data_IF_401131260609
#
_entry.id   IF_401131260609
#
_cell.length_a   1.000
_cell.length_b   1.000
_cell.length_c   1.000
_cell.angle_alpha   90.00
_cell.angle_beta   90.00
_cell.angle_gamma   90.00
#
_symmetry.space_group_name_H-M   'P 1'
#
loop_
_entity.id
_entity.type
_entity.pdbx_description
1 polymer ?
#
# COMPACT_ATOMS: atom_id res chain seq x y z
N UNK A 1 -11.78 -1.94 25.27
CA UNK A 1 -12.58 -1.24 24.94
C UNK A 1 -14.04 -1.60 25.29
N UNK A 2 -14.52 -0.43 24.80
CA UNK A 2 -16.38 -0.85 25.01
C UNK A 2 -16.82 -1.71 23.90
N UNK A 3 -18.40 -1.90 23.91
CA UNK A 3 -18.38 -2.91 22.90
C UNK A 3 -18.74 -2.19 21.68
N UNK A 4 -19.37 -0.95 21.76
CA UNK A 4 -19.34 0.01 19.73
C UNK A 4 -18.12 -0.27 19.01
N UNK A 5 -16.78 0.22 19.96
CA UNK A 5 -15.42 -0.25 19.93
C UNK A 5 -14.96 -1.54 19.18
N UNK A 6 -15.40 -2.60 19.96
CA UNK A 6 -15.02 -3.56 19.45
C UNK A 6 -16.04 -4.39 18.31
N UNK A 7 -17.54 -4.24 18.06
CA UNK A 7 -17.91 -4.42 16.96
C UNK A 7 -17.30 -3.40 15.38
N UNK A 8 -16.95 -1.87 16.04
CA UNK A 8 -16.42 -1.89 14.95
C UNK A 8 -14.86 -2.22 13.95
N UNK A 9 -13.63 -2.90 15.09
CA UNK A 9 -13.08 -3.58 14.92
C UNK A 9 -13.33 -4.81 13.90
N UNK A 10 -14.16 -5.83 14.97
CA UNK A 10 -15.05 -6.84 14.13
C UNK A 10 -15.30 -6.57 12.76
N UNK A 11 -15.62 -5.53 12.31
CA UNK A 11 -16.31 -5.68 10.87
C UNK A 11 -15.30 -4.68 10.06
N UNK A 12 -13.88 -4.77 10.11
CA UNK A 12 -12.51 -4.84 9.33
C UNK A 12 -12.72 -5.88 8.92
N UNK A 13 -12.26 -5.32 7.14
CA UNK A 13 -12.30 -6.51 6.14
C UNK A 13 -10.83 -6.06 5.60
N UNK A 14 -9.82 -7.67 5.37
CA UNK A 14 -8.77 -7.80 4.60
C UNK A 14 -9.03 -7.20 2.85
N UNK A 15 -7.64 -6.73 2.67
CA UNK A 15 -8.18 -6.35 0.99
C UNK A 15 -8.11 -8.19 0.74
N UNK A 16 -8.43 -8.51 -0.76
CA UNK A 16 -8.05 -9.59 -1.16
C UNK A 16 -6.63 -10.10 -1.48
N UNK A 17 -6.41 -11.23 -1.43
CA UNK A 17 -5.05 -11.97 -1.28
C UNK A 17 -4.37 -11.72 -2.41
N UNK A 18 -2.77 -11.66 -2.10
CA UNK A 18 -1.79 -11.20 -2.72
C UNK A 18 -0.67 -12.16 -2.77
N UNK A 19 0.11 -12.13 -3.63
CA UNK A 19 1.37 -12.90 -3.75
C UNK A 19 2.51 -11.91 -4.15
N UNK A 20 3.85 -12.63 -3.88
CA UNK A 20 4.77 -11.71 -3.87
C UNK A 20 6.15 -13.62 -4.47
N UNK A 21 6.95 -13.29 -5.25
CA UNK A 21 7.57 -14.30 -5.56
C UNK A 21 8.73 -13.47 -5.93
N UNK A 22 9.70 -13.80 -4.90
CA UNK A 22 11.12 -13.76 -5.07
C UNK A 22 11.93 -14.68 -5.63
N UNK A 23 12.74 -14.53 -6.68
CA UNK A 23 13.74 -15.36 -7.69
C UNK A 23 14.62 -15.19 -7.56
N UNK A 24 15.74 -16.26 -8.03
CA UNK A 24 17.43 -16.10 -7.84
C UNK A 24 17.26 -16.91 -9.38
N UNK A 25 17.56 -16.14 -10.35
CA UNK A 25 17.78 -16.50 -11.30
C UNK A 25 19.23 -16.80 -11.68
N UNK A 26 19.87 -17.95 -12.61
CA UNK A 26 21.22 -18.20 -13.15
C UNK A 26 21.61 -17.25 -14.01
N UNK A 27 20.32 -16.39 -14.77
CA UNK A 27 20.79 -15.23 -16.09
C UNK A 27 20.43 -14.02 -15.48
N UNK A 28 20.70 -12.88 -16.49
CA UNK A 28 20.55 -12.09 -16.29
C UNK A 28 19.71 -11.42 -17.37
N UNK A 29 19.15 -10.30 -17.42
CA UNK A 29 18.67 -9.61 -18.34
C UNK A 29 19.85 -9.15 -19.16
N UNK A 30 19.38 -9.01 -20.57
CA UNK A 30 20.29 -9.23 -22.09
C UNK A 30 20.42 -7.16 -21.87
N UNK A 31 19.24 -6.95 -21.84
CA UNK A 31 19.43 -5.50 -21.61
C UNK A 31 19.48 -4.94 -20.28
N UNK A 32 19.71 -3.27 -19.99
CA UNK A 32 19.54 -2.87 -17.78
C UNK A 32 17.87 -2.27 -17.73
N UNK A 33 16.74 -3.43 -17.66
CA UNK A 33 15.42 -3.41 -16.99
C UNK A 33 15.76 -2.09 -16.23
N UNK A 34 14.55 -1.34 -16.31
CA UNK A 34 13.99 -0.39 -14.34
C UNK A 34 14.44 -1.24 -13.56
N UNK A 35 14.59 -0.68 -12.24
CA UNK A 35 14.89 -1.10 -11.20
C UNK A 35 13.51 -1.96 -11.01
N UNK A 36 12.16 -0.60 -11.58
CA UNK A 36 11.02 -1.08 -10.83
C UNK A 36 10.09 -1.21 -12.26
N UNK A 37 9.19 -2.07 -12.68
CA UNK A 37 7.97 -2.29 -13.73
C UNK A 37 6.41 -2.48 -13.14
N UNK A 38 6.12 -1.73 -12.88
CA UNK A 38 4.35 -1.89 -13.09
C UNK A 38 3.89 -2.33 -14.71
N UNK A 39 3.13 -3.28 -14.73
CA UNK A 39 2.02 -3.80 -15.83
C UNK A 39 0.40 -3.89 -15.77
N UNK A 40 0.06 -4.09 -16.41
CA UNK A 40 -1.04 -3.74 -17.07
C UNK A 40 -1.37 -4.62 -18.19
N UNK A 41 -2.32 -5.70 -18.04
CA UNK A 41 -2.52 -6.41 -19.26
C UNK A 41 -1.38 -8.02 -19.39
N UNK A 42 -0.77 -8.30 -18.07
CA UNK A 42 -0.33 -9.27 -18.18
C UNK A 42 -0.60 -10.30 -17.18
N UNK A 43 -1.73 -10.26 -17.08
CA UNK A 43 -2.66 -11.25 -16.40
C UNK A 43 -2.71 -10.95 -15.17
N UNK A 44 -1.94 -11.91 -13.85
CA UNK A 44 -1.94 -11.34 -12.70
C UNK A 44 -0.87 -11.06 -12.26
N UNK A 45 0.28 -10.86 -12.92
CA UNK A 45 1.54 -9.54 -12.89
C UNK A 45 0.99 -8.31 -12.85
N UNK A 46 1.22 -7.88 -11.56
CA UNK A 46 0.88 -6.34 -11.43
C UNK A 46 2.88 -5.73 -11.22
N UNK A 47 3.67 -6.19 -10.91
CA UNK A 47 4.87 -5.39 -11.16
C UNK A 47 6.12 -6.68 -11.37
N UNK A 48 7.24 -6.33 -11.75
CA UNK A 48 8.51 -6.81 -11.96
C UNK A 48 9.63 -5.93 -10.89
N UNK A 49 10.15 -6.90 -10.19
CA UNK A 49 11.43 -5.72 -9.43
C UNK A 49 12.45 -6.17 -9.61
N UNK A 50 13.62 -5.64 -9.64
CA UNK A 50 15.10 -6.43 -10.01
C UNK A 50 15.31 -6.02 -8.56
N UNK A 51 15.58 -6.75 -7.64
CA UNK A 51 16.12 -6.79 -6.54
C UNK A 51 17.30 -6.67 -6.20
N UNK A 52 17.94 -6.99 -7.28
CA UNK A 52 19.80 -6.82 -6.98
C UNK A 52 19.92 -5.45 -7.39
N UNK A 53 18.85 -4.38 -8.25
CA UNK A 53 19.51 -3.15 -8.38
C UNK A 53 19.07 -2.00 -7.26
N UNK A 54 18.11 -2.50 -6.00
CA UNK A 54 17.68 -1.94 -5.37
C UNK A 54 18.38 -2.00 -3.75
N UNK A 55 18.68 -3.18 -3.67
CA UNK A 55 19.46 -4.19 -2.32
C UNK A 55 20.60 -4.32 -2.13
N UNK A 56 21.79 -3.77 -1.40
CA UNK A 56 23.21 -4.18 -1.71
C UNK A 56 23.27 -5.91 -1.78
N UNK A 57 22.74 -6.70 -0.83
CA UNK A 57 22.64 -8.18 -0.62
C UNK A 57 22.72 -8.72 -2.09
N UNK A 58 21.10 -8.04 -2.54
CA UNK A 58 21.36 -9.05 -3.92
C UNK A 58 22.16 -8.68 -5.02
N UNK A 59 22.09 -7.21 -4.95
CA UNK A 59 23.27 -6.82 -5.95
C UNK A 59 24.83 -8.10 -5.41
N UNK A 60 25.09 -7.80 -4.35
CA UNK A 60 26.58 -8.84 -3.96
C UNK A 60 26.35 -10.02 -4.76
N UNK A 61 24.99 -10.82 -4.56
CA UNK A 61 24.91 -12.12 -5.06
C UNK A 61 24.77 -12.64 -6.49
N UNK A 62 24.43 -11.16 -7.24
CA UNK A 62 24.44 -11.31 -8.51
C UNK A 62 25.36 -11.17 -9.40
N UNK A 63 26.38 -10.31 -8.88
CA UNK A 63 27.78 -9.52 -9.09
C UNK A 63 28.74 -10.91 -8.89
N UNK A 64 28.92 -12.13 -7.18
CA UNK A 64 29.19 -12.99 -7.56
C UNK A 64 28.98 -14.12 -8.20
N UNK A 65 27.78 -14.24 -8.96
CA UNK A 65 26.78 -15.59 -9.50
C UNK A 65 26.79 -15.76 -11.09
N UNK A 66 26.79 -14.12 -11.41
CA UNK A 66 26.44 -14.01 -12.82
C UNK A 66 24.50 -13.88 -13.45
N UNK A 67 24.10 -14.48 -12.02
CA UNK A 67 22.49 -14.33 -12.22
C UNK A 67 21.69 -12.82 -11.53
N UNK A 68 20.59 -13.31 -11.87
CA UNK A 68 19.88 -11.61 -11.27
C UNK A 68 18.77 -12.32 -10.10
N UNK A 69 18.58 -11.20 -9.46
CA UNK A 69 17.28 -11.61 -8.07
C UNK A 69 16.15 -10.75 -8.65
N UNK A 70 14.79 -11.30 -9.04
CA UNK A 70 13.45 -10.85 -9.68
C UNK A 70 12.51 -10.79 -8.42
N UNK A 71 11.79 -9.79 -8.36
CA UNK A 71 10.61 -9.96 -7.05
C UNK A 71 9.15 -9.78 -8.50
N UNK A 72 8.33 -10.94 -8.24
CA UNK A 72 6.97 -10.42 -9.23
C UNK A 72 5.94 -10.82 -8.19
N UNK A 73 4.82 -9.36 -8.37
CA UNK A 73 3.90 -9.18 -7.69
C UNK A 73 2.43 -9.45 -8.18
N UNK A 74 1.49 -9.79 -7.70
CA UNK A 74 0.06 -10.45 -8.02
C UNK A 74 -0.55 -9.72 -6.62
N UNK A 75 -1.66 -9.01 -7.32
CA UNK A 75 -2.75 -8.28 -6.46
C UNK A 75 -3.82 -8.26 -6.45
N UNK A 76 -4.25 -8.68 -5.73
CA UNK A 76 -6.10 -8.61 -5.39
C UNK A 76 -6.23 -10.05 -6.20
N UNK A 77 -6.04 -11.27 -5.79
CA UNK A 77 -6.44 -12.74 -6.37
C UNK A 77 -7.88 -12.72 -5.85
N UNK A 78 -8.15 -14.05 -6.58
CA UNK A 78 -9.36 -14.57 -6.32
C UNK A 78 -9.06 -15.63 -4.90
N UNK A 79 -10.25 -15.65 -3.65
CA UNK A 79 -9.80 -16.56 -2.92
C UNK A 79 -9.66 -18.02 -3.41
N UNK A 80 -8.72 -18.57 -2.92
CA UNK A 80 -8.65 -20.01 -2.82
C UNK A 80 -7.89 -20.52 -4.32
N UNK A 81 -6.91 -19.71 -4.86
CA UNK A 81 -6.23 -19.33 -5.91
C UNK A 81 -5.71 -20.50 -5.79
N UNK A 82 -5.54 -21.50 -7.41
CA UNK A 82 -4.63 -22.50 -7.19
C UNK A 82 -2.74 -21.83 -7.53
N UNK A 83 -1.98 -22.01 -6.23
CA UNK A 83 -0.83 -21.90 -6.76
C UNK A 83 0.40 -21.83 -7.68
N UNK A 84 -0.04 -23.44 -7.86
CA UNK A 84 0.36 -24.14 -9.22
C UNK A 84 0.51 -23.30 -10.35
N UNK A 85 -0.97 -23.05 -10.56
CA UNK A 85 -1.36 -22.45 -11.76
C UNK A 85 -0.45 -20.91 -12.04
N UNK A 86 -0.65 -20.11 -10.67
CA UNK A 86 -0.49 -18.75 -10.28
C UNK A 86 0.84 -18.45 -10.95
N UNK A 87 1.80 -19.30 -9.97
CA UNK A 87 3.40 -19.54 -10.36
C UNK A 87 3.72 -19.78 -11.97
N UNK A 88 3.18 -20.33 -12.15
CA UNK A 88 3.09 -21.09 -13.73
C UNK A 88 2.77 -19.30 -14.65
N UNK A 89 1.65 -18.91 -14.51
CA UNK A 89 1.18 -17.30 -15.19
C UNK A 89 2.39 -16.27 -14.80
N UNK A 90 2.77 -16.57 -13.47
CA UNK A 90 3.48 -15.19 -13.64
C UNK A 90 5.12 -15.79 -14.31
N UNK A 91 5.65 -16.84 -14.33
CA UNK A 91 6.85 -16.99 -15.12
C UNK A 91 6.53 -16.47 -16.61
N UNK A 92 5.08 -17.27 -17.14
CA UNK A 92 5.23 -17.44 -18.39
C UNK A 92 5.34 -15.37 -18.41
N UNK A 93 4.80 -15.04 -18.04
CA UNK A 93 4.55 -13.16 -18.43
C UNK A 93 5.68 -13.08 -17.84
N UNK A 94 6.78 -12.88 -16.85
CA UNK A 94 8.28 -12.39 -16.61
C UNK A 94 9.09 -12.92 -18.26
N UNK A 95 8.33 -14.27 -18.51
CA UNK A 95 9.14 -14.20 -19.63
C UNK A 95 8.76 -13.87 -20.74
N UNK A 96 7.34 -12.77 -21.50
CA UNK A 96 7.13 -12.26 -22.40
C UNK A 96 7.14 -10.48 -22.12
N UNK A 97 8.06 -10.63 -21.03
CA UNK A 97 8.48 -9.13 -20.70
C UNK A 97 9.80 -9.19 -21.10
N UNK A 98 10.59 -10.21 -20.36
CA UNK A 98 12.03 -10.83 -20.91
C UNK A 98 12.57 -12.11 -20.80
N UNK A 99 12.20 -12.24 -22.51
CA UNK A 99 12.30 -13.54 -23.29
C UNK A 99 13.79 -13.97 -22.99
N UNK A 100 14.83 -13.29 -22.58
CA UNK A 100 15.87 -14.10 -21.98
C UNK A 100 16.12 -14.37 -20.65
N UNK A 101 15.22 -14.50 -20.36
CA UNK A 101 14.76 -14.79 -18.78
C UNK A 101 13.83 -16.37 -19.07
N UNK A 102 13.53 -16.91 -19.88
CA UNK A 102 12.53 -17.61 -19.93
C UNK A 102 13.11 -19.53 -19.55
N UNK A 103 14.10 -19.22 -20.30
CA UNK A 103 14.66 -20.79 -19.86
C UNK A 103 15.97 -20.34 -18.48
N UNK A 104 15.55 -19.19 -17.74
CA UNK A 104 16.41 -19.08 -16.54
C UNK A 104 16.13 -20.16 -15.72
N UNK A 105 17.13 -20.91 -14.92
CA UNK A 105 16.90 -21.79 -13.94
C UNK A 105 16.71 -20.86 -12.90
N UNK A 106 15.83 -21.14 -12.00
CA UNK A 106 15.47 -20.88 -10.53
C UNK A 106 16.48 -22.04 -9.57
N UNK A 107 17.64 -20.54 -9.25
CA UNK A 107 18.58 -21.08 -8.15
C UNK A 107 18.14 -21.29 -7.12
N UNK A 108 17.29 -20.29 -6.47
CA UNK A 108 16.23 -20.68 -5.11
C UNK A 108 15.18 -19.59 -5.50
N UNK A 109 13.91 -19.65 -4.83
CA UNK A 109 12.94 -19.17 -4.55
C UNK A 109 11.93 -18.60 -3.38
N UNK A 110 11.49 -17.70 -3.11
CA UNK A 110 10.78 -17.55 -1.60
C UNK A 110 9.47 -16.95 -2.21
N UNK A 111 8.56 -17.76 -1.76
CA UNK A 111 6.79 -17.94 -2.43
C UNK A 111 6.63 -17.08 -0.91
N UNK A 112 5.33 -15.77 -1.13
CA UNK A 112 4.60 -15.29 0.32
C UNK A 112 3.38 -15.40 -0.49
N UNK A 113 1.88 -15.97 -0.09
CA UNK A 113 0.55 -15.75 -0.45
C UNK A 113 -0.14 -15.39 1.08
N UNK A 114 -0.65 -14.06 1.05
CA UNK A 114 -1.43 -13.82 2.04
C UNK A 114 -2.45 -13.01 1.82
N UNK A 115 -3.34 -12.80 3.23
CA UNK A 115 -4.91 -12.43 3.18
C UNK A 115 -4.64 -11.16 4.38
N UNK A 116 -3.71 -10.48 4.54
CA UNK A 116 -3.63 -9.57 5.87
C UNK A 116 -3.40 -7.97 6.17
N UNK A 117 -3.31 -7.41 4.51
CA UNK A 117 -3.24 -6.38 4.09
C UNK A 117 -4.83 -5.53 4.77
N UNK A 118 -4.75 -4.25 5.34
CA UNK A 118 -6.10 -3.91 5.74
C UNK A 118 -6.65 -3.70 4.51
N UNK A 119 -8.49 -3.41 4.19
CA UNK A 119 -9.24 -3.40 3.06
C UNK A 119 -9.21 -1.68 3.35
N UNK A 120 -8.99 -0.83 2.29
CA UNK A 120 -9.40 0.36 2.31
C UNK A 120 -10.95 0.37 1.41
N UNK A 121 -11.54 0.28 2.02
CA UNK A 121 -12.93 -0.33 1.58
C UNK A 121 -13.76 1.37 1.45
N UNK A 122 -15.02 0.92 1.13
CA UNK A 122 -16.34 2.20 0.66
C UNK A 122 -16.98 2.48 2.19
N UNK A 123 -16.42 1.91 3.53
CA UNK A 123 -17.11 2.36 4.55
C UNK A 123 -16.71 3.36 5.11
N UNK A 124 -17.36 3.82 6.05
CA UNK A 124 -17.43 5.19 6.94
C UNK A 124 -15.58 5.23 7.25
N UNK A 125 -15.03 6.64 6.45
CA UNK A 125 -13.53 6.87 7.67
C UNK A 125 -13.86 7.08 9.24
N UNK A 126 -15.19 7.59 9.65
CA UNK A 126 -15.39 7.41 11.34
C UNK A 126 -15.03 6.42 11.32
N UNK A 127 -15.32 5.04 10.96
CA UNK A 127 -15.21 3.69 11.58
C UNK A 127 -14.10 2.68 12.13
N UNK A 128 -13.41 3.62 11.80
CA UNK A 128 -11.80 2.59 11.67
C UNK A 128 -11.47 3.00 12.86
N UNK A 129 -10.79 2.31 13.28
CA UNK A 129 -9.89 2.50 14.88
C UNK A 129 -9.04 3.85 14.62
N UNK A 130 -8.77 4.53 15.66
CA UNK A 130 -7.72 5.55 15.87
C UNK A 130 -6.92 5.43 16.37
N UNK A 131 -5.79 5.82 16.47
CA UNK A 131 -4.74 5.51 17.26
C UNK A 131 -4.69 5.73 18.82
N UNK A 132 -6.18 6.37 19.43
CA UNK A 132 -6.12 6.61 20.90
C UNK A 132 -8.07 5.47 21.06
N UNK A 133 -7.76 4.46 21.99
CA UNK A 133 -8.67 3.64 22.40
C UNK A 133 -9.88 3.72 23.15
N UNK A 134 -10.79 3.21 23.69
CA UNK A 134 -11.33 3.61 24.58
C UNK A 134 -10.83 2.88 26.06
N UNK A 135 -9.47 1.86 25.82
CA UNK A 135 -8.82 1.93 27.66
C UNK A 135 -7.73 2.97 27.06
N UNK A 136 -7.51 3.43 28.46
CA UNK A 136 -6.57 4.35 28.24
C UNK A 136 -5.00 3.86 28.65
N UNK A 137 -5.13 2.25 28.59
CA UNK A 137 -3.72 2.08 28.90
C UNK A 137 -2.91 1.50 26.95
N UNK A 138 -4.52 1.15 26.22
CA UNK A 138 -3.69 0.88 25.17
C UNK A 138 -4.06 1.47 24.12
N UNK A 139 -2.59 2.01 23.24
CA UNK A 139 -2.95 2.76 21.73
C UNK A 139 -2.76 1.46 20.73
N UNK A 140 -3.10 2.21 19.39
CA UNK A 140 -3.05 1.08 18.00
C UNK A 140 -2.01 2.48 17.13
N UNK A 141 -1.28 1.31 16.72
CA UNK A 141 -0.40 1.61 15.80
C UNK A 141 -0.65 0.49 14.06
N UNK A 142 -0.23 1.02 13.24
CA UNK A 142 -0.49 0.32 12.29
C UNK A 142 -0.84 0.56 10.81
N UNK A 143 -0.81 0.45 9.02
CA UNK A 143 -1.36 0.86 8.46
C UNK A 143 -2.90 0.43 8.26
N UNK A 144 -3.64 -0.20 9.19
CA UNK A 144 -5.10 -0.41 9.13
C UNK A 144 -5.78 0.60 10.33
N UNK A 145 -4.43 1.41 11.24
CA UNK A 145 -5.43 2.68 11.97
C UNK A 145 -5.30 4.07 11.15
N UNK A 146 -6.35 4.29 11.50
CA UNK A 146 -6.82 5.76 10.71
C UNK A 146 -5.72 6.77 11.48
N UNK A 147 -5.37 7.44 10.44
CA UNK A 147 -4.65 8.98 10.09
C UNK A 147 -5.50 10.00 9.42
N UNK A 148 -5.33 10.97 10.09
CA UNK A 148 -5.94 11.84 9.46
C UNK A 148 -4.60 13.40 8.32
N UNK A 149 -3.03 12.29 8.48
CA UNK A 149 -2.28 13.04 7.76
C UNK A 149 -2.50 12.18 6.37
N UNK A 150 -1.79 12.79 5.32
CA UNK A 150 -1.78 11.47 3.82
C UNK A 150 -0.95 11.27 3.38
N UNK A 151 -1.25 9.85 4.20
CA UNK A 151 -0.13 8.78 4.70
C UNK A 151 -0.88 7.82 3.89
N UNK A 152 0.21 6.92 3.20
CA UNK A 152 -0.78 5.07 3.41
C UNK A 152 0.57 4.29 3.47
N UNK A 153 -0.14 2.70 3.67
CA UNK A 153 0.97 1.28 3.72
C UNK A 153 1.80 1.95 4.74
N UNK A 154 3.65 1.47 4.82
CA UNK A 154 4.72 1.95 5.31
C UNK A 154 4.78 2.67 6.03
N UNK A 155 4.08 3.70 5.50
CA UNK A 155 4.34 5.20 5.85
C UNK A 155 3.42 5.68 7.29
N UNK A 156 2.00 5.31 6.53
CA UNK A 156 1.08 5.13 7.53
C UNK A 156 1.15 4.39 9.11
N UNK A 157 1.91 3.01 8.31
CA UNK A 157 2.14 2.50 10.01
C UNK A 157 3.35 2.95 10.57
N UNK A 158 4.26 3.63 10.07
CA UNK A 158 5.04 4.59 10.87
C UNK A 158 4.31 5.21 11.31
N UNK A 159 3.88 6.39 10.74
CA UNK A 159 3.66 7.66 11.12
C UNK A 159 1.94 7.29 12.59
N UNK A 160 1.76 6.17 12.40
CA UNK A 160 1.02 5.82 13.71
C UNK A 160 1.54 5.30 14.70
N UNK A 161 2.58 4.80 14.25
CA UNK A 161 3.37 4.33 15.55
C UNK A 161 4.17 5.93 15.75
N UNK A 162 4.49 6.63 15.52
CA UNK A 162 5.00 7.89 15.96
C UNK A 162 3.74 8.53 17.33
N UNK A 163 2.58 8.48 16.10
CA UNK A 163 1.14 9.03 17.11
C UNK A 163 1.00 8.38 18.71
N UNK A 164 0.82 7.33 18.34
CA UNK A 164 0.84 5.89 19.63
C UNK A 164 1.51 6.37 20.63
N UNK A 165 3.07 6.65 20.11
CA UNK A 165 4.07 6.79 20.58
C UNK A 165 3.87 7.83 21.55
N UNK A 166 3.70 9.33 20.83
CA UNK A 166 3.36 10.22 21.77
C UNK A 166 1.79 10.65 22.49
N UNK A 167 1.11 10.01 22.10
CA UNK A 167 -0.30 9.60 23.50
C UNK A 167 0.59 8.79 24.41
N UNK A 168 1.40 7.95 24.37
CA UNK A 168 1.80 7.58 25.31
C UNK A 168 3.01 8.39 26.15
N UNK A 169 3.64 8.68 25.49
CA UNK A 169 4.38 9.95 26.61
C UNK A 169 4.13 11.06 26.92
N UNK A 170 2.62 11.84 26.22
CA UNK A 170 1.56 12.73 26.96
C UNK A 170 1.34 12.30 28.46
N UNK A 171 1.03 10.91 28.44
CA UNK A 171 0.36 10.67 29.63
C UNK A 171 1.13 10.18 30.80
N UNK A 172 2.55 10.38 30.59
CA UNK A 172 3.60 10.37 31.38
C UNK A 172 4.35 11.45 32.20
N UNK A 173 3.30 12.93 30.96
CA UNK A 173 3.88 14.12 31.16
C UNK A 173 5.58 14.71 30.45
N UNK A 174 5.90 13.40 29.49
CA UNK A 174 6.95 13.68 28.35
C UNK A 174 6.97 14.06 27.72
N UNK A 175 7.85 14.98 26.98
CA UNK A 175 7.82 15.59 25.61
C UNK A 175 7.77 14.32 24.25
N UNK A 176 7.04 14.82 23.23
CA UNK A 176 6.39 13.99 22.45
C UNK A 176 7.52 14.36 21.35
N UNK A 177 6.91 14.26 20.02
CA UNK A 177 7.78 14.25 18.70
C UNK A 177 7.14 15.12 17.44
N UNK A 178 7.22 15.57 16.84
CA UNK A 178 6.85 15.92 16.02
C UNK A 178 6.74 15.56 14.74
N UNK A 179 5.43 15.23 14.25
CA UNK A 179 5.52 14.84 12.89
C UNK A 179 4.30 15.63 12.04
N UNK A 180 5.62 16.12 11.04
CA UNK A 180 5.72 16.53 10.05
C UNK A 180 4.82 16.19 8.83
N UNK A 181 3.82 17.16 7.96
CA UNK A 181 2.88 16.93 7.24
C UNK A 181 2.59 18.18 6.12
N UNK A 182 2.73 17.77 4.88
CA UNK A 182 1.92 18.80 4.04
C UNK A 182 0.72 18.85 4.66
N UNK A 183 0.44 20.21 4.06
CA UNK A 183 -1.05 20.87 4.51
C UNK A 183 -2.15 20.32 4.03
N UNK A 184 -2.94 19.40 5.10
CA UNK A 184 -4.00 18.74 4.86
C UNK A 184 -5.08 19.25 4.23
N UNK A 185 -5.49 20.94 3.99
CA UNK A 185 -6.52 21.93 3.53
C UNK A 185 -5.83 22.16 2.60
N UNK A 186 -6.82 22.73 1.68
CA UNK A 186 -6.17 23.66 0.42
C UNK A 186 -6.08 25.16 1.27
N UNK A 187 -5.00 25.85 0.70
CA UNK A 187 -5.29 27.59 0.88
C UNK A 187 -5.79 28.24 0.53
N UNK A 188 -6.81 29.04 0.99
CA UNK A 188 -7.58 29.71 0.58
C UNK A 188 -8.76 29.01 0.44
N UNK A 189 -9.56 27.71 1.17
CA UNK A 189 -10.62 27.25 0.96
C UNK A 189 -11.70 27.40 1.35
N UNK A 190 -11.75 28.75 2.20
CA UNK A 190 -12.86 29.75 2.64
C UNK A 190 -13.37 30.70 1.39
N UNK A 191 -12.61 31.45 0.95
CA UNK A 191 -12.71 31.92 -0.26
C UNK A 191 -12.76 31.48 -1.41
N UNK A 192 -12.38 30.46 -2.07
CA UNK A 192 -12.96 29.49 -2.87
C UNK A 192 -14.39 28.83 -3.04
N UNK A 193 -14.76 28.17 -1.37
CA UNK A 193 -16.34 28.25 -1.35
C UNK A 193 -17.21 29.17 -1.28
N UNK A 194 -16.83 30.71 -0.66
CA UNK A 194 -17.73 31.71 -0.94
C UNK A 194 -17.59 32.20 -2.32
N UNK A 195 -16.58 32.54 -3.36
CA UNK A 195 -16.77 32.42 -4.58
C UNK A 195 -17.98 31.56 -5.30
N UNK A 196 -17.18 30.16 -4.72
CA UNK A 196 -18.35 29.17 -5.59
C UNK A 196 -20.06 29.41 -5.31
N UNK A 197 -20.31 29.82 -3.71
CA UNK A 197 -21.26 30.40 -3.73
C UNK A 197 -22.37 30.93 -3.80
N UNK A 198 -21.57 32.12 -4.22
CA UNK A 198 -21.40 33.74 -5.34
C UNK A 198 -22.09 33.20 -6.82
N UNK A 199 -21.30 32.58 -7.23
CA UNK A 199 -21.47 32.13 -8.74
C UNK A 199 -22.31 31.54 -8.77
N UNK A 200 -23.11 30.71 -8.24
CA UNK A 200 -24.19 29.98 -7.57
C UNK A 200 -25.39 30.72 -7.55
N UNK A 201 -25.13 31.44 -6.58
CA UNK A 201 -26.44 31.93 -6.41
C UNK A 201 -27.07 32.91 -7.36
N UNK A 202 -25.62 33.64 -8.13
CA UNK A 202 -26.15 34.15 -9.41
C UNK A 202 -26.46 33.44 -10.60
N UNK A 203 -26.14 32.37 -11.22
CA UNK A 203 -26.88 31.46 -11.75
C UNK A 203 -28.31 31.04 -11.38
N UNK A 204 -28.07 30.77 -10.50
CA UNK A 204 -30.11 30.59 -9.71
C UNK A 204 -30.68 32.00 -9.88
N UNK A 205 -30.19 32.86 -9.93
CA UNK A 205 -30.87 34.27 -10.14
C UNK A 205 -31.30 34.30 -11.61
N UNK A 206 -30.08 34.03 -12.73
CA UNK A 206 -30.28 34.07 -14.20
C UNK A 206 -31.34 33.72 -14.34
N UNK A 207 -31.66 32.50 -13.92
CA UNK A 207 -32.66 31.32 -14.38
C UNK A 207 -34.19 31.20 -14.00
N UNK A 208 -34.47 32.88 -12.66
CA UNK A 208 -36.05 32.90 -12.51
C UNK A 208 -36.70 31.49 -11.84
N UNK A 209 -37.72 31.91 -10.83
CA UNK A 209 -38.64 31.18 -10.17
C UNK A 209 -39.92 30.98 -11.54
N UNK A 210 -39.36 29.89 -12.03
CA UNK A 210 -40.75 29.65 -13.32
C UNK A 210 -40.41 28.78 -14.10
N UNK A 211 -39.93 27.68 -13.84
CA UNK A 211 -40.91 26.40 -14.92
C UNK A 211 -41.58 25.13 -13.40
#
# INVERSE_FOLDING_TARGET
GDAPWRSRLAGLRSAPPFAVWRLWLDRRPTLDPPPFLGTTGYGPLDNVSFIDRMEPHAWSWAAGTGGCVVELHAYALPEGVDEARLRHELRAQLARIHPELADARVVHDEWLLRHDCPLAGTDSWGDRPGVVTPDPRVVLAGDGVRCEHPVALMERAATTGWLAANVLLQRRGLPGHDVWTVPVQGRGRRLAHAARGRLTHAARRRLGPGA
#
